data_IF_488255205495
#
_entry.id   IF_488255205495
#
_cell.length_a   1.000
_cell.length_b   1.000
_cell.length_c   1.000
_cell.angle_alpha   90.00
_cell.angle_beta   90.00
_cell.angle_gamma   90.00
#
_symmetry.space_group_name_H-M   'P 1'
#
loop_
_entity.id
_entity.type
_entity.pdbx_description
1 polymer ?
#
# COMPACT_ATOMS: atom_id res chain seq x y z
N UNK A 1 3.79 2.19 -14.29
CA UNK A 1 3.86 2.73 -12.99
C UNK A 1 4.57 2.31 -11.60
N UNK A 2 4.46 0.97 -11.80
CA UNK A 2 5.17 0.45 -10.52
C UNK A 2 6.99 0.63 -10.53
N UNK A 3 7.04 0.66 -11.61
CA UNK A 3 8.38 0.95 -12.14
C UNK A 3 8.97 2.40 -11.87
N UNK A 4 8.27 3.39 -12.28
CA UNK A 4 8.26 4.98 -12.15
C UNK A 4 8.49 5.14 -10.27
N UNK A 5 7.22 4.47 -9.75
CA UNK A 5 7.05 4.32 -8.44
C UNK A 5 8.70 4.33 -7.62
N UNK A 6 9.32 2.87 -8.11
CA UNK A 6 10.15 2.36 -7.36
C UNK A 6 11.70 2.77 -7.55
N UNK A 7 11.81 3.58 -9.47
CA UNK A 7 12.95 4.51 -9.47
C UNK A 7 12.70 6.32 -9.39
N UNK A 8 11.49 6.84 -8.37
CA UNK A 8 11.45 8.07 -8.14
C UNK A 8 11.39 8.60 -9.67
N UNK A 9 10.93 8.38 -10.58
CA UNK A 9 10.51 8.79 -11.98
C UNK A 9 8.89 8.96 -12.34
N UNK A 10 8.62 9.95 -13.17
CA UNK A 10 7.29 10.08 -13.67
C UNK A 10 6.98 9.03 -14.33
N UNK A 11 5.65 8.30 -14.41
CA UNK A 11 5.27 7.45 -14.82
C UNK A 11 5.38 8.40 -16.38
N UNK A 12 5.34 7.81 -17.32
CA UNK A 12 5.72 7.87 -19.02
C UNK A 12 4.47 7.79 -19.26
N UNK A 13 3.11 7.66 -18.84
CA UNK A 13 2.19 7.91 -19.49
C UNK A 13 0.96 8.13 -18.11
N UNK A 14 0.07 9.01 -18.46
CA UNK A 14 -1.08 9.42 -17.47
C UNK A 14 -2.20 8.61 -17.66
N UNK A 15 -3.16 8.74 -16.59
CA UNK A 15 -4.87 8.04 -17.01
C UNK A 15 -5.32 9.69 -17.79
N UNK A 16 -4.89 10.75 -18.28
CA UNK A 16 -5.15 11.78 -19.09
C UNK A 16 -5.25 11.37 -20.46
N UNK A 17 -4.70 10.91 -20.75
CA UNK A 17 -4.16 9.86 -22.50
C UNK A 17 -4.98 8.59 -22.32
N UNK A 18 -5.46 8.22 -21.27
CA UNK A 18 -6.42 6.69 -21.41
C UNK A 18 -7.85 7.46 -22.36
N UNK A 19 -7.70 7.12 -23.66
CA UNK A 19 -9.40 6.57 -24.22
C UNK A 19 -10.47 6.03 -23.79
N UNK A 20 -9.54 4.85 -23.27
CA UNK A 20 -10.83 3.76 -22.96
C UNK A 20 -11.52 3.71 -21.67
N UNK A 21 -12.82 3.93 -21.91
CA UNK A 21 -13.93 3.97 -20.37
C UNK A 21 -13.72 2.99 -19.57
N UNK A 22 -13.66 2.57 -18.22
CA UNK A 22 -13.59 1.72 -17.56
C UNK A 22 -14.50 1.26 -17.30
N UNK A 23 -15.59 -0.23 -17.52
CA UNK A 23 -16.61 -0.30 -17.18
C UNK A 23 -16.72 -1.16 -15.95
N UNK A 24 -17.79 -0.05 -15.01
CA UNK A 24 -17.68 -0.41 -13.68
C UNK A 24 -18.76 -1.52 -13.74
N UNK A 25 -18.11 -2.68 -13.08
CA UNK A 25 -19.12 -4.25 -13.61
C UNK A 25 -20.45 -3.81 -12.55
N UNK A 26 -21.71 -4.39 -13.12
CA UNK A 26 -22.53 -4.53 -11.89
C UNK A 26 -22.48 -5.92 -11.77
N UNK A 27 -23.05 -5.46 -10.53
CA UNK A 27 -22.55 -6.53 -9.00
C UNK A 27 -22.42 -7.89 -9.28
N UNK A 28 -22.26 -8.68 -10.10
CA UNK A 28 -22.49 -10.62 -9.73
C UNK A 28 -21.88 -11.07 -10.36
N UNK A 29 -20.69 -10.16 -11.09
CA UNK A 29 -19.25 -11.05 -11.95
C UNK A 29 -18.22 -10.91 -10.91
N UNK A 30 -18.12 -10.20 -9.72
CA UNK A 30 -17.08 -9.96 -8.78
C UNK A 30 -15.90 -11.36 -8.74
N UNK A 31 -16.34 -12.90 -9.24
CA UNK A 31 -15.22 -14.07 -9.01
C UNK A 31 -14.91 -14.13 -10.18
N UNK A 32 -15.03 -13.46 -11.28
CA UNK A 32 -14.29 -13.62 -12.44
C UNK A 32 -13.32 -12.44 -13.19
N UNK A 33 -13.25 -11.53 -12.49
CA UNK A 33 -12.46 -10.47 -13.01
C UNK A 33 -11.39 -9.80 -11.83
N UNK A 34 -10.76 -10.09 -11.81
CA UNK A 34 -9.62 -9.16 -10.66
C UNK A 34 -8.85 -8.52 -11.60
N UNK A 35 -9.72 -8.15 -12.68
CA UNK A 35 -8.65 -6.63 -13.73
C UNK A 35 -9.30 -5.76 -12.78
N UNK A 36 -10.21 -5.15 -13.02
CA UNK A 36 -10.84 -4.30 -12.14
C UNK A 36 -10.54 -3.40 -10.56
N UNK A 37 -10.55 -4.16 -9.54
CA UNK A 37 -9.89 -4.60 -8.57
C UNK A 37 -8.08 -3.67 -8.77
N UNK A 38 -7.80 -4.05 -9.53
CA UNK A 38 -6.42 -4.23 -9.84
C UNK A 38 -6.18 -2.52 -10.50
N UNK A 39 -6.76 -2.46 -11.74
CA UNK A 39 -6.70 -0.99 -12.34
C UNK A 39 -7.34 0.10 -11.11
N UNK A 40 -8.07 -0.16 -10.08
CA UNK A 40 -8.33 0.66 -9.20
C UNK A 40 -7.03 0.82 -8.59
N UNK A 41 -7.01 0.09 -7.84
CA UNK A 41 -5.91 0.41 -6.98
C UNK A 41 -4.33 1.30 -8.07
N UNK A 42 -4.42 0.57 -8.86
CA UNK A 42 -3.18 1.32 -10.00
C UNK A 42 -3.73 2.84 -10.08
N UNK A 43 -4.63 3.30 -9.95
CA UNK A 43 -5.26 4.49 -9.81
C UNK A 43 -4.98 5.33 -8.76
N UNK A 44 -5.62 4.93 -7.32
CA UNK A 44 -5.05 5.44 -6.78
C UNK A 44 -4.01 5.92 -5.91
N UNK A 45 -2.87 4.61 -6.58
CA UNK A 45 -1.37 4.65 -6.48
C UNK A 45 -0.62 5.37 -7.12
N UNK A 46 -1.26 5.97 -8.33
CA UNK A 46 -0.95 6.97 -9.61
C UNK A 46 -1.45 8.56 -8.59
N UNK A 47 -2.38 8.95 -8.04
CA UNK A 47 -2.37 9.67 -7.36
C UNK A 47 -1.71 10.19 -6.33
N UNK A 48 -1.30 8.91 -5.61
CA UNK A 48 -0.50 9.03 -4.56
C UNK A 48 0.99 9.83 -5.18
N UNK A 49 1.62 8.94 -6.28
CA UNK A 49 2.81 9.75 -6.65
C UNK A 49 2.14 11.03 -7.11
N UNK A 50 1.62 11.61 -8.09
CA UNK A 50 1.12 12.59 -8.44
C UNK A 50 1.23 13.74 -7.29
N UNK A 51 0.32 12.85 -6.63
CA UNK A 51 -0.21 14.52 -5.48
C UNK A 51 0.86 14.53 -4.26
N UNK A 52 1.36 13.61 -3.75
CA UNK A 52 2.40 13.51 -2.76
C UNK A 52 3.62 13.72 -3.09
N UNK A 53 4.25 13.06 -4.14
CA UNK A 53 5.24 12.63 -4.59
C UNK A 53 6.28 14.08 -5.72
N UNK A 54 5.33 14.12 -6.66
CA UNK A 54 5.88 14.99 -7.45
C UNK A 54 5.68 16.70 -7.23
N UNK A 55 4.57 16.78 -6.23
CA UNK A 55 4.34 18.23 -5.66
C UNK A 55 5.69 18.19 -4.40
N UNK A 56 6.39 17.33 -4.04
CA UNK A 56 7.23 17.74 -2.80
C UNK A 56 6.08 18.14 -1.61
N UNK A 57 4.83 18.02 -1.37
CA UNK A 57 4.10 18.84 -0.44
C UNK A 57 3.50 17.53 -0.03
N UNK A 58 3.42 17.32 1.39
CA UNK A 58 2.66 16.19 2.83
C UNK A 58 2.01 17.18 3.04
N UNK A 59 0.27 16.78 2.69
CA UNK A 59 -0.74 17.70 3.24
C UNK A 59 -1.46 16.66 3.76
N UNK A 60 -1.27 16.61 5.21
CA UNK A 60 -3.00 15.80 5.78
C UNK A 60 -3.96 15.95 5.13
N UNK A 61 -4.69 16.78 4.99
CA UNK A 61 -5.62 17.07 3.68
C UNK A 61 -5.47 15.41 2.40
N UNK A 62 -4.28 16.15 1.79
CA UNK A 62 -4.44 14.94 0.80
C UNK A 62 -4.22 13.51 1.22
N UNK A 63 -3.79 13.12 2.59
CA UNK A 63 -3.38 12.02 3.00
C UNK A 63 -5.35 11.59 2.98
N UNK A 64 -5.46 12.53 3.89
CA UNK A 64 -7.12 12.28 4.43
C UNK A 64 -8.06 11.80 3.21
N UNK A 65 -7.95 12.40 1.97
CA UNK A 65 -8.32 12.48 0.70
C UNK A 65 -8.41 11.19 -0.11
N UNK A 66 -6.57 10.39 0.24
CA UNK A 66 -6.58 8.87 -0.82
C UNK A 66 -6.87 8.35 0.43
N UNK A 67 -6.90 8.51 1.62
CA UNK A 67 -7.15 7.25 2.67
C UNK A 67 -8.39 6.76 2.61
N UNK A 68 -9.40 7.86 2.54
CA UNK A 68 -11.03 8.03 2.10
C UNK A 68 -11.34 6.50 0.48
N UNK A 69 -10.74 7.24 -0.46
CA UNK A 69 -10.52 6.50 -1.35
C UNK A 69 -9.82 4.99 -1.09
N UNK A 70 -8.66 4.78 -0.42
CA UNK A 70 -8.18 3.56 -0.35
C UNK A 70 -9.26 2.60 0.47
N UNK A 71 -10.18 2.90 1.60
CA UNK A 71 -11.00 2.81 2.12
C UNK A 71 -12.19 2.37 1.51
N UNK A 72 -12.81 2.88 0.35
CA UNK A 72 -13.75 2.83 0.11
C UNK A 72 -13.49 1.51 -0.95
N UNK A 73 -12.07 1.61 -1.71
CA UNK A 73 -11.57 0.54 -2.39
C UNK A 73 -11.34 -0.98 -1.63
N UNK A 74 -11.38 -1.12 -0.47
CA UNK A 74 -10.92 -1.94 0.59
C UNK A 74 -12.41 -2.81 1.40
N UNK A 75 -13.27 -1.74 1.30
CA UNK A 75 -14.78 -1.94 1.28
C UNK A 75 -15.21 -2.72 0.74
N UNK A 76 -14.86 -2.57 -0.46
CA UNK A 76 -15.74 -3.42 -2.27
C UNK A 76 -14.85 -4.72 -2.50
N UNK A 77 -13.43 -4.57 -1.80
CA UNK A 77 -12.67 -5.73 -2.44
C UNK A 77 -11.96 -6.73 -1.52
N UNK A 78 -11.55 -6.13 -0.29
CA UNK A 78 -10.20 -6.74 0.40
C UNK A 78 -10.97 -8.00 1.06
N UNK A 79 -11.91 -8.35 1.40
CA UNK A 79 -12.73 -9.67 2.06
C UNK A 79 -12.71 -10.77 0.97
N UNK A 80 -13.11 -10.51 -0.15
CA UNK A 80 -13.10 -11.04 -1.48
C UNK A 80 -11.66 -11.39 -2.01
N UNK A 81 -10.94 -10.44 -2.15
CA UNK A 81 -9.84 -10.80 -2.60
C UNK A 81 -8.98 -11.94 -1.60
N UNK A 82 -9.20 -11.47 -0.18
CA UNK A 82 -8.27 -11.92 0.76
C UNK A 82 -8.60 -14.02 1.24
N UNK A 83 -9.87 -13.86 0.68
CA UNK A 83 -10.88 -15.17 0.30
C UNK A 83 -10.10 -16.18 -0.38
N UNK A 84 -9.89 -15.17 -1.79
CA UNK A 84 -9.11 -15.97 -2.87
C UNK A 84 -7.63 -15.98 -2.85
N UNK A 85 -7.27 -15.73 -1.47
CA UNK A 85 -5.90 -16.19 -1.68
C UNK A 85 -5.56 -17.12 -0.45
N UNK A 86 -6.69 -17.25 0.92
CA UNK A 86 -6.95 -18.53 1.66
C UNK A 86 -7.72 -19.64 0.82
N UNK A 87 -8.82 -19.74 0.56
CA UNK A 87 -9.56 -20.31 0.06
C UNK A 87 -8.95 -20.98 -1.17
N UNK A 88 -8.01 -22.13 -1.21
CA UNK A 88 -7.60 -22.26 -2.93
C UNK A 88 -8.37 -23.48 -3.60
N UNK A 89 -9.37 -24.42 -3.15
CA UNK A 89 -10.12 -24.98 -3.31
C UNK A 89 -10.97 -24.90 -4.31
N UNK A 90 -10.35 -25.49 -5.74
CA UNK A 90 -11.43 -25.01 -6.86
C UNK A 90 -10.90 -24.07 -7.73
N UNK A 91 -9.76 -23.07 -7.46
CA UNK A 91 -9.40 -21.96 -7.97
C UNK A 91 -8.38 -21.77 -8.85
N UNK A 92 -8.70 -21.44 -9.81
CA UNK A 92 -7.37 -21.38 -11.14
C UNK A 92 -5.76 -20.54 -9.93
N UNK A 93 -4.67 -21.37 -10.27
CA UNK A 93 -3.45 -20.71 -9.53
C UNK A 93 -2.99 -19.01 -10.26
N UNK A 94 -3.67 -18.80 -11.27
CA UNK A 94 -3.71 -17.42 -11.80
C UNK A 94 -4.08 -16.45 -11.18
N UNK A 95 -5.61 -17.02 -10.85
CA UNK A 95 -6.74 -16.23 -9.60
C UNK A 95 -6.24 -15.93 -8.55
N UNK A 96 -5.47 -16.67 -8.01
CA UNK A 96 -4.94 -16.29 -5.88
C UNK A 96 -3.85 -15.69 -6.22
N UNK A 97 -2.74 -16.02 -7.68
CA UNK A 97 -1.71 -14.72 -7.70
C UNK A 97 -1.54 -13.85 -8.28
N UNK A 98 -3.24 -12.90 -8.95
CA UNK A 98 -3.73 -12.24 -9.12
C UNK A 98 -4.26 -11.60 -7.58
N UNK A 99 -5.00 -12.33 -6.97
CA UNK A 99 -5.49 -11.58 -5.67
C UNK A 99 -4.76 -11.59 -4.67
N UNK A 100 -3.32 -12.25 -4.83
CA UNK A 100 -2.81 -11.62 -4.10
C UNK A 100 -1.57 -10.38 -4.64
N UNK A 101 -1.47 -10.48 -5.64
CA UNK A 101 -0.23 -9.54 -6.21
C UNK A 101 -1.31 -7.95 -5.78
N UNK A 102 -2.80 -8.11 -6.02
CA UNK A 102 -3.53 -7.13 -6.31
C UNK A 102 -3.58 -6.59 -4.52
N UNK A 103 -3.64 -7.72 -3.56
CA UNK A 103 -3.82 -7.22 -2.20
C UNK A 103 -2.24 -6.65 -1.77
N UNK A 104 -1.16 -6.77 -2.38
CA UNK A 104 0.19 -6.63 -2.24
C UNK A 104 0.42 -5.27 -2.76
N UNK A 105 -0.30 -4.99 -3.95
CA UNK A 105 -0.34 -3.24 -4.62
C UNK A 105 -1.15 -2.52 -3.24
N UNK A 106 -2.37 -2.77 -2.85
CA UNK A 106 -2.97 -2.15 -2.06
C UNK A 106 -2.02 -1.27 -0.77
N UNK A 107 -1.75 -3.04 0.16
CA UNK A 107 -1.10 -2.40 1.34
C UNK A 107 0.56 -1.80 0.56
N UNK A 108 0.77 -1.83 -0.17
CA UNK A 108 2.51 -0.76 -0.68
C UNK A 108 1.75 0.32 -1.21
N UNK A 109 -0.04 0.83 -1.68
CA UNK A 109 -0.35 1.93 -1.81
C UNK A 109 -0.61 3.03 -0.55
N UNK A 110 -1.08 1.94 0.54
CA UNK A 110 -0.96 2.41 1.70
C UNK A 110 0.42 2.96 2.80
N UNK A 111 1.74 2.25 2.26
CA UNK A 111 2.94 2.28 2.79
C UNK A 111 3.35 3.76 2.29
N UNK A 112 2.82 3.84 0.79
CA UNK A 112 3.34 4.64 -0.27
C UNK A 112 2.84 6.26 0.52
N UNK A 113 1.69 6.26 0.99
CA UNK A 113 1.11 7.57 0.92
C UNK A 113 1.17 7.75 2.58
N UNK A 114 1.85 6.92 4.01
CA UNK A 114 2.23 7.21 5.11
C UNK A 114 3.63 6.91 5.33
N UNK A 115 4.31 6.52 4.25
CA UNK A 115 5.66 6.93 4.46
C UNK A 115 6.13 8.40 4.85
N UNK A 116 5.97 9.03 4.54
CA UNK A 116 6.83 10.81 4.25
C UNK A 116 5.90 10.66 6.21
N UNK A 117 4.55 10.64 6.68
CA UNK A 117 4.40 10.71 8.12
C UNK A 117 5.50 9.88 9.25
N UNK A 118 5.79 8.60 8.49
CA UNK A 118 7.07 7.93 9.53
C UNK A 118 8.20 8.24 9.64
N UNK A 119 8.68 8.44 8.22
CA UNK A 119 9.89 9.30 8.13
C UNK A 119 9.71 10.78 8.93
N UNK A 120 9.02 11.40 9.13
CA UNK A 120 8.91 12.46 10.19
C UNK A 120 8.56 12.07 11.86
N UNK A 121 8.17 10.97 12.09
CA UNK A 121 7.92 10.56 13.29
C UNK A 121 9.36 10.41 14.10
N UNK A 122 10.26 9.71 13.11
CA UNK A 122 11.27 8.37 13.09
C UNK A 122 12.75 10.00 13.18
N UNK A 123 11.93 10.91 13.02
CA UNK A 123 13.26 11.88 12.98
C UNK A 123 12.95 13.18 14.35
N UNK A 124 11.70 12.82 14.83
CA UNK A 124 11.38 13.36 15.70
C UNK A 124 11.48 12.96 16.74
N UNK A 125 11.79 11.21 17.14
CA UNK A 125 12.54 10.47 18.07
C UNK A 125 13.97 10.61 17.96
N UNK A 126 14.51 10.82 16.86
CA UNK A 126 16.18 10.69 17.08
C UNK A 126 16.95 12.30 17.29
N UNK A 127 15.75 13.05 18.06
CA UNK A 127 15.64 14.06 18.87
C UNK A 127 16.83 15.14 17.31
N UNK A 128 16.36 15.23 16.15
CA UNK A 128 16.43 16.23 15.36
C UNK A 128 14.97 16.73 15.05
N UNK A 129 14.93 17.95 16.05
CA UNK A 129 13.89 19.34 15.91
C UNK A 129 13.65 19.80 14.88
N UNK A 130 12.79 19.30 14.03
CA UNK A 130 12.48 19.81 12.98
C UNK A 130 11.67 21.16 13.32
N UNK A 131 11.68 22.08 13.78
CA UNK A 131 11.19 23.55 14.03
C UNK A 131 9.94 23.77 13.09
N UNK A 132 9.06 22.66 13.08
CA UNK A 132 7.55 22.92 12.85
C UNK A 132 6.22 23.30 13.50
N UNK A 133 5.82 24.36 13.78
CA UNK A 133 5.07 24.84 14.80
C UNK A 133 3.63 24.22 14.25
N UNK A 134 3.81 22.73 14.11
CA UNK A 134 2.12 22.21 14.18
C UNK A 134 1.77 22.02 15.67
N UNK A 135 0.25 22.13 15.29
CA UNK A 135 -0.44 22.30 16.47
C UNK A 135 -0.23 20.34 17.10
N UNK A 136 -0.46 20.62 18.32
CA UNK A 136 -0.43 18.91 18.83
C UNK A 136 -1.43 17.98 18.28
N UNK A 137 -3.09 18.59 17.37
CA UNK A 137 -3.84 17.60 16.78
C UNK A 137 -2.66 17.11 15.50
N UNK A 138 -2.00 18.05 14.69
CA UNK A 138 -1.62 17.81 13.94
C UNK A 138 -0.34 16.85 14.17
N UNK A 139 0.50 16.78 15.34
CA UNK A 139 0.95 15.65 15.86
C UNK A 139 0.78 14.22 15.82
N UNK A 140 -0.61 14.44 16.55
CA UNK A 140 -1.20 13.39 16.62
C UNK A 140 -1.71 12.49 15.01
N UNK A 141 -2.63 13.69 14.91
CA UNK A 141 -2.76 12.51 13.01
C UNK A 141 -1.78 12.39 12.23
N UNK A 142 -0.76 13.12 12.04
CA UNK A 142 0.78 12.37 11.69
C UNK A 142 1.37 10.62 11.91
N UNK A 143 1.04 10.77 13.78
CA UNK A 143 1.55 9.85 14.20
C UNK A 143 0.88 8.25 14.13
N UNK A 144 -0.82 8.89 13.89
CA UNK A 144 -1.80 7.38 13.71
C UNK A 144 -1.47 7.33 12.03
N UNK A 145 -1.22 8.04 11.03
CA UNK A 145 -0.24 7.65 9.64
C UNK A 145 0.71 6.98 9.85
N UNK A 146 1.72 7.02 10.75
CA UNK A 146 3.02 6.55 10.83
C UNK A 146 2.70 4.92 11.20
N UNK A 147 1.57 4.84 12.48
CA UNK A 147 1.08 3.83 12.80
C UNK A 147 0.23 3.12 11.75
N UNK A 148 -0.46 3.43 11.09
CA UNK A 148 -1.21 2.50 9.52
C UNK A 148 -0.01 2.01 8.80
N UNK A 149 1.31 2.71 8.36
CA UNK A 149 2.26 2.50 8.04
C UNK A 149 2.61 0.86 8.21
N UNK A 150 3.05 0.51 9.30
CA UNK A 150 3.31 -0.31 10.21
C UNK A 150 2.55 -1.90 10.11
N UNK A 151 1.06 -1.46 10.08
CA UNK A 151 0.48 -1.92 10.14
C UNK A 151 0.14 -2.89 8.79
N UNK A 152 0.24 -1.81 7.39
CA UNK A 152 0.15 -2.11 6.26
C UNK A 152 1.08 -2.92 6.06
N UNK A 153 2.23 -2.89 6.28
CA UNK A 153 3.60 -3.48 6.22
C UNK A 153 3.41 -5.22 6.80
N UNK A 154 2.73 -5.12 8.00
CA UNK A 154 2.95 -6.67 8.68
C UNK A 154 1.39 -7.46 7.79
N UNK A 155 0.23 -6.48 7.22
CA UNK A 155 -0.79 -7.35 6.98
C UNK A 155 -0.08 -7.67 5.16
N UNK A 156 0.88 -6.89 4.37
CA UNK A 156 1.52 -6.92 3.14
C UNK A 156 2.56 -8.81 3.21
N UNK A 157 2.91 -8.83 4.51
CA UNK A 157 3.95 -9.86 4.63
C UNK A 157 2.92 -11.22 4.89
N UNK A 158 1.66 -10.87 5.63
CA UNK A 158 1.12 -11.80 6.20
C UNK A 158 0.36 -12.71 5.09
N UNK A 159 -0.10 -11.51 4.00
CA UNK A 159 -0.39 -11.99 2.86
C UNK A 159 0.10 -12.23 1.78
N UNK A 160 1.94 -12.25 1.88
CA UNK A 160 2.57 -12.99 0.88
C UNK A 160 2.74 -14.28 1.90
N UNK A 161 2.88 -14.43 2.71
CA UNK A 161 3.23 -15.57 3.46
C UNK A 161 2.42 -16.95 3.14
N UNK A 162 1.11 -16.28 3.32
CA UNK A 162 -0.09 -17.59 3.19
C UNK A 162 0.09 -17.94 1.75
N UNK A 163 0.38 -17.00 0.60
CA UNK A 163 0.54 -17.99 -0.33
C UNK A 163 2.04 -18.06 -0.68
N UNK A 164 2.96 -18.21 -0.34
CA UNK A 164 4.43 -18.56 -0.28
C UNK A 164 4.46 -19.94 0.42
N UNK A 165 3.55 -20.15 1.23
CA UNK A 165 3.09 -21.39 1.99
C UNK A 165 2.46 -22.29 1.36
N UNK A 166 1.79 -22.10 0.28
CA UNK A 166 0.96 -23.45 -0.45
C UNK A 166 2.02 -23.71 -1.85
N UNK A 167 3.32 -22.80 -1.70
CA UNK A 167 3.92 -23.80 -2.81
C UNK A 167 3.22 -22.57 -4.56
N UNK A 168 2.17 -22.07 -3.89
CA UNK A 168 1.06 -21.67 -5.49
C UNK A 168 1.94 -20.68 -6.32
N UNK A 169 3.26 -19.65 -5.39
CA UNK A 169 3.71 -18.94 -5.87
C UNK A 169 4.96 -19.27 -7.29
N UNK A 170 5.00 -18.63 -8.64
CA UNK A 170 6.10 -18.68 -9.36
C UNK A 170 7.83 -18.41 -8.64
N UNK A 171 8.49 -19.00 -8.56
CA UNK A 171 9.72 -18.91 -8.52
C UNK A 171 10.55 -17.49 -9.12
N UNK A 172 9.56 -17.23 -9.72
CA UNK A 172 10.28 -15.95 -10.59
C UNK A 172 9.54 -14.64 -10.84
N UNK A 173 9.12 -14.30 -9.93
CA UNK A 173 8.20 -12.82 -9.86
C UNK A 173 8.89 -11.38 -9.64
N UNK A 174 10.11 -11.00 -10.57
CA UNK A 174 10.82 -9.92 -10.00
C UNK A 174 10.05 -8.73 -9.34
N UNK A 175 8.43 -8.29 -9.36
CA UNK A 175 8.01 -7.56 -8.60
C UNK A 175 7.75 -7.78 -7.70
N UNK A 176 7.83 -8.73 -7.00
CA UNK A 176 7.40 -9.35 -6.00
C UNK A 176 8.65 -8.66 -4.80
N UNK A 177 9.79 -8.77 -5.46
CA UNK A 177 11.31 -8.45 -4.72
C UNK A 177 11.14 -7.09 -4.41
N UNK A 178 11.01 -6.07 -5.52
CA UNK A 178 10.55 -4.71 -4.78
C UNK A 178 9.73 -4.55 -3.94
N UNK A 179 8.69 -4.73 -4.24
CA UNK A 179 7.54 -4.60 -3.34
C UNK A 179 8.04 -5.20 -1.44
N UNK A 180 8.87 -6.11 -1.81
CA UNK A 180 9.46 -7.02 -0.62
C UNK A 180 10.23 -5.55 -0.02
N UNK A 181 11.33 -4.89 -0.53
CA UNK A 181 12.27 -4.24 -0.32
C UNK A 181 11.50 -3.09 0.49
N UNK A 182 10.36 -2.45 0.21
CA UNK A 182 9.87 -1.46 0.97
C UNK A 182 9.27 -1.80 1.85
N UNK A 183 8.68 -2.74 2.38
CA UNK A 183 7.90 -2.64 3.33
C UNK A 183 9.24 -3.53 4.67
N UNK A 184 10.27 -3.93 4.26
CA UNK A 184 11.37 -4.75 5.22
C UNK A 184 12.09 -3.36 5.33
N UNK A 185 12.34 -2.48 4.51
CA UNK A 185 12.76 -1.05 5.12
C UNK A 185 12.52 -0.43 6.51
N UNK A 186 11.20 -0.51 6.10
CA UNK A 186 10.23 0.52 6.73
C UNK A 186 10.15 -0.30 7.93
N UNK A 187 9.93 -1.48 8.00
CA UNK A 187 9.94 -2.41 9.54
C UNK A 187 11.64 -2.01 9.55
N UNK A 188 12.41 -2.48 9.21
CA UNK A 188 13.79 -1.90 9.61
C UNK A 188 14.10 -0.90 10.31
N UNK A 189 13.78 0.41 9.80
CA UNK A 189 13.83 1.63 10.25
C UNK A 189 13.00 1.66 11.76
N UNK A 190 11.77 1.23 12.11
CA UNK A 190 11.34 1.15 13.42
C UNK A 190 11.82 0.01 14.15
N UNK A 191 12.41 -1.21 13.99
CA UNK A 191 13.68 -2.12 14.49
C UNK A 191 14.12 -1.46 15.04
N UNK A 192 15.67 -0.29 14.86
CA UNK A 192 16.33 0.25 14.88
C UNK A 192 15.93 1.49 16.23
N UNK A 193 15.28 1.72 16.33
CA UNK A 193 14.86 2.45 16.91
C UNK A 193 14.41 1.32 18.86
N UNK A 194 15.44 2.16 19.63
CA UNK A 194 15.22 1.04 20.87
C UNK A 194 14.23 1.47 21.87
N UNK A 195 13.54 2.72 21.60
CA UNK A 195 12.64 3.15 22.37
C UNK A 195 11.15 2.48 22.02
N UNK A 196 10.21 2.03 20.78
CA UNK A 196 9.20 1.95 20.62
C UNK A 196 8.89 0.68 20.32
N UNK A 197 9.56 -0.08 20.59
CA UNK A 197 9.55 -1.66 19.96
C UNK A 197 8.73 -2.69 21.02
N UNK A 198 9.02 -2.56 22.44
CA UNK A 198 8.55 -3.34 23.39
C UNK A 198 7.16 -3.69 23.80
N UNK A 199 6.44 -2.71 23.52
CA UNK A 199 5.05 -2.81 24.10
C UNK A 199 4.25 -3.38 23.17
N UNK A 200 4.31 -3.53 21.86
CA UNK A 200 3.29 -4.07 20.80
C UNK A 200 3.39 -5.17 20.02
N UNK A 201 3.81 -5.58 20.88
CA UNK A 201 4.37 -7.65 19.79
C UNK A 201 3.73 -8.65 20.75
N UNK A 202 3.18 -7.94 22.08
CA UNK A 202 2.46 -9.46 22.53
C UNK A 202 0.49 -8.88 22.93
#
# INVERSE_FOLDING_TARGET
>A
MVISTVLGRPPSTSDVDCTVKYSIPESDQVRSNILDPSVQIFMIIERVVVEVYSRKRISIRIADYVSRQLKGWASRWLLDLTKLTVEHNGVSRSTVIGACSTLCSYYYGIMLLTRPFLIYEIYEHLGASLRGGGTQNDHRQKRKYADAALDAAASFVETLRAVIDTEIMPRRMPLIVWVIVTPSSTLLLTLSDPGSSRQRLF
#
